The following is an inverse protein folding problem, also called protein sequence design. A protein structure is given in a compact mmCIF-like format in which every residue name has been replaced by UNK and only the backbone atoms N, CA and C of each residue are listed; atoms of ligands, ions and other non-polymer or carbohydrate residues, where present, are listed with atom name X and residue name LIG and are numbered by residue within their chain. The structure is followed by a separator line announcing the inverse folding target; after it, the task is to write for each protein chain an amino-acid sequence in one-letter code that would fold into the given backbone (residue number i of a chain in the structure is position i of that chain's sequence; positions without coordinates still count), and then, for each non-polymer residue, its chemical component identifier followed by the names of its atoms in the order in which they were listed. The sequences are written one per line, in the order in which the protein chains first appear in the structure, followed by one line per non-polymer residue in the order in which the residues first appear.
data_IF_123653800474
#
_entry.id   IF_123653800474
#
_cell.length_a   1.000
_cell.length_b   1.000
_cell.length_c   1.000
_cell.angle_alpha   90.00
_cell.angle_beta   90.00
_cell.angle_gamma   90.00
#
_symmetry.space_group_name_H-M   'P 1'
#
loop_
_entity.id
_entity.type
_entity.pdbx_description
1 polymer ?
#
# COMPACT_ATOMS: atom_id res chain seq x y z
N UNK A 1 -39.85 1.76 -35.05
CA UNK A 1 -38.82 0.78 -34.58
C UNK A 1 -38.08 1.75 -33.85
N UNK A 2 -37.31 2.78 -34.32
CA UNK A 2 -36.66 4.03 -33.66
C UNK A 2 -37.06 4.42 -31.74
N UNK A 3 -38.37 4.51 -32.03
CA UNK A 3 -39.19 5.05 -30.48
C UNK A 3 -38.45 3.61 -29.84
N UNK A 4 -38.25 2.53 -29.82
CA UNK A 4 -37.99 1.80 -29.24
C UNK A 4 -36.82 1.66 -28.20
N UNK A 5 -35.76 2.05 -28.93
CA UNK A 5 -34.48 2.33 -28.52
C UNK A 5 -34.60 3.34 -27.67
N UNK A 6 -34.98 4.75 -27.81
CA UNK A 6 -34.54 5.40 -27.10
C UNK A 6 -35.15 5.54 -26.03
N UNK A 7 -36.43 4.67 -25.82
CA UNK A 7 -36.62 4.80 -24.12
C UNK A 7 -36.27 3.40 -23.77
N UNK A 8 -35.68 2.57 -24.45
CA UNK A 8 -34.81 1.53 -24.16
C UNK A 8 -33.19 1.96 -23.50
N UNK A 9 -33.00 3.33 -23.91
CA UNK A 9 -31.82 4.06 -22.96
C UNK A 9 -31.87 4.80 -22.30
N UNK A 10 -33.16 5.30 -22.26
CA UNK A 10 -33.61 5.85 -20.89
C UNK A 10 -33.50 5.32 -20.12
N UNK A 11 -34.13 4.17 -20.17
CA UNK A 11 -34.26 2.59 -18.82
C UNK A 11 -32.80 2.40 -18.46
N UNK A 12 -32.04 2.24 -19.67
CA UNK A 12 -30.50 1.79 -18.86
C UNK A 12 -29.81 3.13 -18.37
N UNK A 13 -30.06 4.49 -19.06
CA UNK A 13 -29.21 5.58 -17.76
C UNK A 13 -30.10 5.78 -16.33
N UNK A 14 -31.14 5.34 -16.64
CA UNK A 14 -31.91 5.67 -14.97
C UNK A 14 -31.12 3.91 -13.84
N UNK A 15 -31.26 3.26 -14.63
CA UNK A 15 -30.54 2.28 -13.71
C UNK A 15 -29.08 1.88 -13.68
N UNK A 16 -28.25 2.56 -14.24
CA UNK A 16 -26.98 3.24 -14.30
C UNK A 16 -26.59 4.05 -13.30
N UNK A 17 -27.59 4.90 -12.85
CA UNK A 17 -27.31 5.77 -11.79
C UNK A 17 -28.29 5.60 -10.67
N UNK A 18 -28.98 4.34 -10.45
CA UNK A 18 -29.54 3.72 -9.41
C UNK A 18 -28.55 2.52 -8.64
N UNK A 19 -27.48 2.32 -9.45
CA UNK A 19 -26.98 0.88 -9.52
C UNK A 19 -25.88 1.35 -8.42
N UNK A 20 -25.37 2.75 -8.07
CA UNK A 20 -25.14 3.18 -6.89
C UNK A 20 -25.88 3.95 -5.45
N UNK A 21 -27.62 3.71 -5.98
CA UNK A 21 -28.36 4.28 -5.04
C UNK A 21 -27.82 3.55 -3.63
N UNK A 22 -28.34 4.52 -2.24
CA UNK A 22 -28.39 3.77 -1.26
C UNK A 22 -26.71 3.53 -0.62
N UNK A 23 -25.98 3.21 -1.52
CA UNK A 23 -24.83 3.04 -0.91
C UNK A 23 -23.96 4.07 -0.15
N UNK A 24 -23.62 4.05 0.68
CA UNK A 24 -22.60 5.37 1.54
C UNK A 24 -21.35 5.49 1.35
N UNK A 25 -20.92 4.30 0.72
CA UNK A 25 -18.94 4.10 0.34
C UNK A 25 -19.35 4.69 -1.80
N UNK A 26 -20.16 4.96 -1.97
CA UNK A 26 -20.67 5.37 -3.56
C UNK A 26 -21.14 6.40 -3.87
N UNK A 27 -21.08 7.76 -2.59
CA UNK A 27 -21.69 9.09 -3.10
C UNK A 27 -21.35 9.85 -4.06
N UNK A 28 -19.95 10.08 -3.87
CA UNK A 28 -19.85 10.95 -5.13
C UNK A 28 -20.21 9.87 -6.91
N UNK A 29 -19.94 8.68 -7.09
CA UNK A 29 -20.23 8.06 -7.80
C UNK A 29 -22.25 7.94 -8.32
N UNK A 30 -22.79 8.36 -7.17
CA UNK A 30 -24.08 7.88 -7.29
C UNK A 30 -24.79 9.51 -7.87
N UNK A 31 -24.05 10.42 -7.38
CA UNK A 31 -24.19 12.01 -7.77
C UNK A 31 -23.90 11.98 -9.27
N UNK A 32 -22.32 11.30 -9.54
CA UNK A 32 -22.16 11.94 -10.83
C UNK A 32 -23.04 11.05 -11.80
N UNK A 33 -23.21 9.64 -11.85
CA UNK A 33 -24.12 8.65 -12.46
C UNK A 33 -25.48 9.39 -12.45
N UNK A 34 -25.92 10.15 -11.24
CA UNK A 34 -27.10 10.75 -11.58
C UNK A 34 -27.15 12.14 -12.79
N UNK A 35 -26.47 12.90 -12.34
CA UNK A 35 -26.18 14.05 -13.60
C UNK A 35 -25.88 13.71 -14.78
N UNK A 36 -25.17 12.46 -14.97
CA UNK A 36 -25.35 11.89 -16.43
C UNK A 36 -26.60 11.47 -16.61
N UNK A 37 -27.22 10.37 -15.98
CA UNK A 37 -28.30 9.93 -16.15
C UNK A 37 -29.92 11.25 -16.17
N UNK A 38 -29.68 12.41 -15.71
CA UNK A 38 -30.76 13.46 -15.50
C UNK A 38 -30.24 14.16 -16.98
N UNK A 39 -29.06 13.87 -17.29
CA UNK A 39 -28.47 14.96 -18.92
C UNK A 39 -29.35 13.99 -19.88
N UNK A 40 -29.01 12.75 -19.73
CA UNK A 40 -29.87 12.16 -21.12
C UNK A 40 -31.53 12.20 -21.33
N UNK A 41 -31.82 11.83 -19.73
CA UNK A 41 -33.08 11.82 -19.38
C UNK A 41 -33.99 13.04 -19.44
N UNK A 42 -33.21 14.31 -19.94
CA UNK A 42 -33.58 15.51 -20.12
C UNK A 42 -34.08 15.51 -21.99
N UNK A 43 -33.43 14.82 -22.72
CA UNK A 43 -33.43 14.63 -24.00
C UNK A 43 -34.85 14.65 -24.81
N UNK A 44 -35.23 15.52 -25.55
CA UNK A 44 -36.32 14.13 -26.56
C UNK A 44 -36.15 13.55 -27.65
N UNK A 45 -34.57 13.84 -28.17
CA UNK A 45 -34.71 13.03 -28.80
C UNK A 45 -32.42 12.25 -28.95
N UNK A 46 -31.71 11.69 -29.30
CA UNK A 46 -30.73 10.67 -29.09
C UNK A 46 -29.58 11.71 -29.47
N UNK A 47 -29.69 12.34 -30.44
CA UNK A 47 -29.24 14.10 -30.85
C UNK A 47 -28.88 14.89 -30.03
N UNK A 48 -29.50 15.22 -29.41
CA UNK A 48 -29.56 16.34 -28.34
C UNK A 48 -28.48 15.97 -27.08
N UNK A 49 -28.27 14.56 -26.72
CA UNK A 49 -27.31 13.94 -25.87
C UNK A 49 -25.76 14.40 -25.89
N UNK A 50 -25.35 14.42 -27.64
CA UNK A 50 -24.14 14.64 -27.96
C UNK A 50 -23.47 15.82 -27.27
N UNK A 51 -24.37 16.86 -27.59
CA UNK A 51 -24.00 18.19 -26.92
C UNK A 51 -24.21 18.49 -25.44
N UNK A 52 -25.52 17.60 -24.71
CA UNK A 52 -25.28 17.62 -22.96
C UNK A 52 -24.60 17.19 -22.17
N UNK A 53 -24.19 16.31 -23.07
CA UNK A 53 -23.06 14.71 -22.23
C UNK A 53 -21.64 15.68 -21.90
N UNK A 54 -21.27 16.41 -22.59
CA UNK A 54 -20.08 17.59 -22.01
C UNK A 54 -18.81 16.63 -21.62
N UNK A 55 -18.27 16.34 -20.42
CA UNK A 55 -17.81 15.92 -19.72
C UNK A 55 -18.10 15.02 -18.53
N UNK A 56 -19.40 14.80 -18.56
CA UNK A 56 -20.17 13.89 -17.80
C UNK A 56 -19.36 12.53 -17.73
N UNK A 57 -18.97 11.69 -18.44
CA UNK A 57 -18.69 10.64 -18.89
C UNK A 57 -17.42 10.66 -17.83
N UNK A 58 -16.61 11.58 -17.70
CA UNK A 58 -15.08 11.67 -17.16
C UNK A 58 -15.15 11.92 -15.64
N UNK A 59 -16.25 13.19 -15.79
CA UNK A 59 -16.58 12.97 -14.15
C UNK A 59 -17.51 11.53 -13.43
N UNK A 60 -17.57 10.69 -14.15
CA UNK A 60 -18.35 9.45 -13.43
C UNK A 60 -16.51 8.82 -13.14
N UNK A 61 -16.04 8.90 -13.94
CA UNK A 61 -14.88 8.17 -13.36
C UNK A 61 -13.88 8.57 -12.39
N UNK A 62 -13.93 9.92 -12.52
CA UNK A 62 -13.39 10.86 -11.05
C UNK A 62 -13.51 10.42 -9.77
N UNK A 63 -15.10 10.62 -9.83
CA UNK A 63 -15.96 10.33 -9.07
C UNK A 63 -15.77 8.90 -8.44
N UNK A 64 -15.79 7.68 -9.05
CA UNK A 64 -15.45 6.40 -8.87
C UNK A 64 -14.20 6.20 -8.21
N UNK A 65 -13.05 6.96 -8.57
CA UNK A 65 -11.84 6.71 -8.51
C UNK A 65 -11.89 7.81 -7.04
N UNK A 66 -12.60 8.40 -6.71
CA UNK A 66 -12.69 9.14 -5.11
C UNK A 66 -13.34 8.10 -4.46
N UNK A 67 -14.81 7.69 -4.66
CA UNK A 67 -15.00 6.76 -3.54
C UNK A 67 -14.35 5.22 -3.33
N UNK A 68 -13.53 4.72 -4.74
CA UNK A 68 -12.79 3.67 -3.82
C UNK A 68 -11.46 4.17 -3.37
N UNK A 69 -10.76 5.35 -3.68
CA UNK A 69 -9.59 5.64 -2.55
C UNK A 69 -10.03 6.39 -1.28
N UNK A 70 -11.07 7.32 -1.14
CA UNK A 70 -11.66 7.02 0.32
C UNK A 70 -11.83 5.87 0.96
N UNK A 71 -12.58 4.60 0.21
CA UNK A 71 -12.59 3.73 1.05
C UNK A 71 -11.19 3.15 1.71
N UNK A 72 -10.29 2.96 0.80
CA UNK A 72 -8.97 2.43 0.54
C UNK A 72 -7.96 3.35 1.98
N UNK A 73 -8.69 4.77 1.92
CA UNK A 73 -7.90 5.50 2.86
C UNK A 73 -8.67 5.08 4.22
N UNK A 74 -9.80 5.29 4.16
CA UNK A 74 -10.40 4.48 5.55
C UNK A 74 -10.00 3.35 6.48
N UNK A 75 -9.56 2.29 5.39
CA UNK A 75 -9.15 1.09 5.60
C UNK A 75 -7.44 1.02 6.27
N UNK A 76 -6.74 1.90 5.27
CA UNK A 76 -5.85 2.10 5.77
C UNK A 76 -5.33 2.54 7.50
N UNK A 77 -5.87 3.67 7.06
CA UNK A 77 -6.49 4.41 8.39
C UNK A 77 -6.56 3.84 9.87
N UNK A 78 -6.96 2.75 9.69
CA UNK A 78 -7.83 2.36 10.60
C UNK A 78 -6.66 1.02 11.41
N UNK A 79 -6.05 0.18 10.23
CA UNK A 79 -4.82 -0.45 10.56
C UNK A 79 -4.04 0.17 11.08
N UNK A 80 -3.75 1.71 10.85
CA UNK A 80 -2.51 2.76 10.88
C UNK A 80 -1.15 2.69 9.89
N UNK A 81 -1.36 1.88 8.83
CA UNK A 81 -0.35 1.59 7.68
C UNK A 81 -0.18 2.93 7.18
N UNK A 82 0.52 3.53 7.50
CA UNK A 82 0.95 4.91 7.14
C UNK A 82 1.68 4.96 5.78
N UNK A 83 2.36 3.96 5.96
CA UNK A 83 2.73 4.08 4.29
C UNK A 83 1.77 3.61 3.09
N UNK A 84 0.81 2.29 3.09
CA UNK A 84 0.40 2.11 2.36
C UNK A 84 -1.13 3.20 1.73
N UNK A 85 -1.33 4.05 2.92
CA UNK A 85 -2.12 4.87 2.92
C UNK A 85 -2.01 5.99 1.63
N UNK A 86 -0.27 6.58 1.05
CA UNK A 86 0.48 7.16 1.16
C UNK A 86 -0.73 7.68 -1.16
N UNK A 87 -0.41 6.48 -1.23
CA UNK A 87 -1.32 6.61 -2.56
C UNK A 87 -2.67 7.20 -2.46
N UNK A 88 -3.39 6.15 -1.67
CA UNK A 88 -4.69 7.22 -1.54
C UNK A 88 -4.92 8.44 -0.98
N UNK A 89 -3.96 8.72 -0.75
CA UNK A 89 -4.29 9.95 -0.09
C UNK A 89 -3.32 10.84 -1.35
N UNK A 90 -2.06 10.64 -1.95
CA UNK A 90 -1.91 11.39 -3.01
C UNK A 90 -2.75 11.44 -4.22
N UNK A 91 -3.72 10.05 -4.51
CA UNK A 91 -4.35 10.15 -5.65
C UNK A 91 -5.91 11.27 -5.27
N UNK A 92 -6.22 11.44 -4.30
CA UNK A 92 -7.52 12.46 -3.63
C UNK A 92 -7.04 13.45 -3.59
N UNK A 93 -5.85 13.85 -3.24
CA UNK A 93 -5.40 15.20 -3.63
C UNK A 93 -5.37 15.84 -5.16
N UNK A 94 -5.26 14.59 -6.07
CA UNK A 94 -5.13 15.06 -7.48
C UNK A 94 -6.11 14.87 -8.86
N UNK A 95 -7.03 13.92 -8.25
CA UNK A 95 -8.19 12.81 -9.04
C UNK A 95 -9.25 14.60 -9.30
N UNK A 96 -9.16 15.83 -8.98
CA UNK A 96 -10.27 16.21 -9.67
C UNK A 96 -9.54 16.97 -10.68
N UNK A 97 -8.30 17.03 -10.34
CA UNK A 97 -7.78 18.35 -11.86
C UNK A 97 -7.87 17.60 -12.83
N UNK A 98 -8.24 16.51 -13.26
CA UNK A 98 -8.34 15.62 -14.33
C UNK A 98 -9.56 15.92 -15.19
N UNK A 99 -9.24 16.49 -16.46
CA UNK A 99 -10.53 16.27 -17.40
C UNK A 99 -10.92 14.93 -18.42
N UNK A 100 -9.69 14.13 -18.46
CA UNK A 100 -10.14 13.26 -19.69
C UNK A 100 -9.65 11.85 -18.52
N UNK A 101 -10.10 10.50 -18.96
CA UNK A 101 -10.10 9.57 -18.20
C UNK A 101 -8.65 8.76 -18.62
N UNK A 102 -7.73 9.02 -19.39
CA UNK A 102 -6.86 8.22 -20.15
C UNK A 102 -5.62 8.89 -18.91
N UNK A 103 -5.90 10.22 -18.90
CA UNK A 103 -4.55 10.77 -17.65
C UNK A 103 -4.85 10.57 -16.32
N UNK A 104 -6.09 10.45 -16.08
CA UNK A 104 -6.75 10.10 -14.86
C UNK A 104 -6.15 8.88 -14.34
N UNK A 105 -5.74 7.52 -15.43
CA UNK A 105 -5.68 5.94 -15.70
C UNK A 105 -4.25 6.33 -15.18
N UNK A 106 -3.90 7.17 -16.06
CA UNK A 106 -2.04 7.43 -15.92
C UNK A 106 -1.36 7.91 -14.63
N UNK A 107 -1.78 8.43 -13.84
CA UNK A 107 -1.65 9.37 -12.91
C UNK A 107 -2.10 8.72 -11.67
N UNK A 108 -3.13 7.71 -11.36
CA UNK A 108 -3.25 6.77 -10.59
C UNK A 108 -2.99 5.37 -10.51
N UNK A 109 -1.90 4.90 -11.60
CA UNK A 109 -0.86 4.23 -12.01
C UNK A 109 0.53 4.57 -11.62
N UNK A 110 0.77 5.81 -12.01
CA UNK A 110 2.71 6.03 -11.46
C UNK A 110 1.80 6.73 -9.84
N UNK A 111 0.95 6.90 -9.32
CA UNK A 111 0.48 7.10 -7.67
C UNK A 111 1.43 5.88 -7.14
N UNK A 112 0.31 4.68 -7.52
CA UNK A 112 0.27 3.48 -7.31
C UNK A 112 2.01 2.56 -7.23
N UNK A 113 2.60 2.93 -8.50
CA UNK A 113 3.97 2.69 -8.98
C UNK A 113 4.73 2.76 -8.06
N UNK A 114 4.49 4.50 -7.39
CA UNK A 114 5.59 5.24 -6.18
C UNK A 114 5.40 4.75 -5.46
N UNK A 115 3.90 4.13 -4.68
CA UNK A 115 3.78 3.66 -3.74
C UNK A 115 4.20 2.52 -2.92
N UNK A 116 4.27 1.44 -4.42
CA UNK A 116 5.05 -0.20 -4.42
C UNK A 116 6.12 -0.20 -3.54
N UNK A 117 7.09 0.80 -4.22
CA UNK A 117 8.16 0.88 -3.96
C UNK A 117 8.26 1.43 -2.80
N UNK A 118 7.36 2.65 -2.12
CA UNK A 118 7.70 2.99 -0.58
C UNK A 118 7.35 1.91 0.07
N UNK A 119 6.18 1.24 -0.32
CA UNK A 119 6.09 0.26 0.36
C UNK A 119 7.02 -1.11 0.43
N UNK A 120 7.65 -1.43 -0.76
CA UNK A 120 8.67 -2.11 -0.61
C UNK A 120 9.70 -1.95 -0.06
N UNK A 121 10.30 -0.92 0.27
CA UNK A 121 11.59 -0.06 0.77
C UNK A 121 10.92 0.22 2.43
N UNK A 122 9.57 -0.17 2.73
CA UNK A 122 9.31 -0.52 4.00
C UNK A 122 9.28 -1.54 4.98
N UNK A 123 9.05 -2.40 4.02
CA UNK A 123 8.87 -3.60 4.19
C UNK A 123 10.38 -4.55 4.41
N UNK A 124 11.44 -4.11 3.13
CA UNK A 124 12.81 -4.16 3.57
C UNK A 124 13.16 -4.61 5.13
N UNK A 125 12.72 -3.20 6.07
CA UNK A 125 13.00 -3.23 7.63
C UNK A 125 12.65 -4.04 8.40
N UNK A 126 11.73 -5.32 7.91
CA UNK A 126 11.11 -6.34 8.49
C UNK A 126 12.80 -7.23 8.77
N UNK A 127 14.04 -6.85 8.24
CA UNK A 127 15.24 -8.44 8.20
C UNK A 127 15.47 -8.49 9.25
N UNK A 128 14.79 -7.81 10.50
CA UNK A 128 14.98 -8.54 11.77
C UNK A 128 14.15 -9.85 12.25
N UNK A 129 13.05 -9.45 11.88
CA UNK A 129 12.36 -10.73 11.84
C UNK A 129 12.80 -11.81 11.01
N UNK A 130 13.11 -11.98 9.88
CA UNK A 130 14.34 -12.72 9.09
C UNK A 130 15.56 -13.34 10.52
N UNK A 131 16.11 -12.38 10.79
CA UNK A 131 17.14 -12.76 11.51
C UNK A 131 17.13 -13.23 12.85
N UNK A 132 16.08 -13.40 13.20
CA UNK A 132 15.60 -13.51 14.78
C UNK A 132 15.97 -14.89 15.39
N UNK A 133 15.63 -16.15 14.22
CA UNK A 133 16.50 -17.68 14.52
C UNK A 133 17.82 -17.23 14.64
N UNK A 134 18.20 -16.41 14.34
CA UNK A 134 20.19 -16.35 13.90
C UNK A 134 20.15 -15.80 15.20
N UNK A 135 19.60 -14.83 15.67
CA UNK A 135 19.88 -14.37 17.34
C UNK A 135 19.93 -14.82 18.55
N UNK A 136 18.45 -16.22 18.35
CA UNK A 136 18.90 -17.47 19.02
C UNK A 136 19.64 -17.88 19.26
N UNK A 137 20.20 -18.57 17.73
CA UNK A 137 21.92 -19.52 17.62
C UNK A 137 22.94 -18.30 18.30
N UNK A 138 23.00 -17.05 17.96
CA UNK A 138 24.04 -16.77 19.11
C UNK A 138 23.98 -17.05 20.00
N UNK A 139 22.75 -16.63 20.65
CA UNK A 139 22.68 -16.81 22.23
C UNK A 139 22.93 -18.28 22.62
N UNK A 140 22.43 -19.34 22.26
CA UNK A 140 22.42 -20.43 22.74
C UNK A 140 24.43 -21.16 22.19
N UNK A 141 24.97 -20.46 21.19
CA UNK A 141 26.46 -20.77 21.00
C UNK A 141 27.20 -20.01 22.32
N UNK A 142 26.56 -18.65 22.46
CA UNK A 142 27.74 -18.11 23.15
C UNK A 142 27.22 -18.24 24.69
N UNK A 143 26.71 -19.21 25.04
CA UNK A 143 26.56 -19.37 26.52
C UNK A 143 26.09 -20.71 26.81
N UNK A 144 26.74 -21.63 25.50
CA UNK A 144 26.69 -23.76 25.64
C UNK A 144 27.48 -23.61 26.83
N UNK A 145 26.96 -24.69 27.75
CA UNK A 145 28.21 -25.37 28.81
C UNK A 145 28.56 -26.88 28.13
N UNK A 146 29.52 -26.90 27.38
CA UNK A 146 30.57 -27.80 26.55
C UNK A 146 31.56 -27.82 27.07
N UNK A 147 32.06 -29.23 26.68
CA UNK A 147 33.96 -29.57 27.43
C UNK A 147 34.62 -28.85 26.67
N UNK A 148 35.86 -28.30 26.82
CA UNK A 148 36.37 -27.35 26.74
C UNK A 148 37.62 -27.26 25.51
N UNK A 149 37.46 -28.67 25.25
CA UNK A 149 37.79 -28.63 24.05
C UNK A 149 36.71 -28.30 22.48
N UNK A 150 35.53 -27.91 23.21
CA UNK A 150 34.04 -27.41 22.00
C UNK A 150 33.72 -26.59 22.11
N UNK A 151 34.57 -25.60 23.19
CA UNK A 151 34.11 -24.29 23.58
C UNK A 151 34.60 -23.34 22.39
N UNK A 152 35.25 -23.36 21.96
CA UNK A 152 36.14 -22.82 20.58
C UNK A 152 35.55 -23.22 19.23
N UNK A 153 35.15 -23.85 19.06
CA UNK A 153 34.11 -24.29 17.88
C UNK A 153 32.89 -23.58 17.91
N UNK A 154 32.44 -23.64 19.11
CA UNK A 154 30.82 -22.61 19.51
C UNK A 154 31.27 -21.41 19.32
N UNK A 155 32.08 -20.57 19.83
CA UNK A 155 32.49 -19.42 19.70
C UNK A 155 32.78 -19.06 18.41
N UNK A 156 32.83 -20.22 17.36
CA UNK A 156 32.99 -19.86 15.66
C UNK A 156 31.68 -19.73 15.02
N UNK A 157 31.12 -20.79 15.99
CA UNK A 157 29.74 -20.58 15.12
C UNK A 157 28.64 -19.48 15.59
N UNK A 158 28.70 -18.89 16.49
CA UNK A 158 28.36 -17.64 16.88
C UNK A 158 28.73 -16.29 16.00
N UNK A 159 30.22 -16.77 15.70
CA UNK A 159 31.01 -15.46 15.18
C UNK A 159 30.53 -15.75 13.53
N UNK A 160 30.75 -16.78 12.89
CA UNK A 160 30.14 -17.18 11.75
C UNK A 160 28.74 -16.78 11.70
N UNK A 161 27.57 -16.96 12.59
CA UNK A 161 25.97 -16.66 12.54
C UNK A 161 26.39 -15.00 12.33
N UNK A 162 27.02 -14.06 13.21
CA UNK A 162 27.03 -12.53 13.43
C UNK A 162 27.30 -11.61 12.13
N UNK A 163 28.26 -12.48 11.16
CA UNK A 163 29.03 -12.55 9.85
C UNK A 163 27.73 -12.94 9.15
N UNK A 164 27.40 -13.74 8.72
CA UNK A 164 25.95 -14.00 7.86
C UNK A 164 24.85 -12.82 7.98
N UNK A 165 24.74 -12.06 9.34
CA UNK A 165 23.44 -11.14 9.58
C UNK A 165 24.82 -10.08 9.12
N UNK A 166 25.59 -9.82 9.15
CA UNK A 166 26.45 -8.48 8.37
C UNK A 166 26.18 -8.69 7.07
N UNK A 167 26.40 -9.96 6.35
CA UNK A 167 26.67 -9.96 4.95
C UNK A 167 24.97 -9.87 4.45
N UNK A 168 24.27 -10.30 5.03
CA UNK A 168 22.90 -10.53 4.79
C UNK A 168 22.10 -8.74 4.66
N UNK A 169 22.56 -8.18 5.48
CA UNK A 169 22.38 -6.64 5.76
C UNK A 169 22.43 -5.91 4.68
N UNK A 170 24.39 -6.24 4.29
CA UNK A 170 25.13 -5.37 3.54
C UNK A 170 24.67 -5.72 1.86
N UNK A 171 24.31 -7.05 2.31
CA UNK A 171 23.46 -7.35 0.38
C UNK A 171 22.14 -6.80 0.21
N UNK A 172 21.33 -6.61 1.38
CA UNK A 172 19.85 -6.00 1.67
C UNK A 172 20.07 -4.66 1.03
N UNK A 173 20.61 -3.77 1.45
CA UNK A 173 21.10 -2.65 1.80
C UNK A 173 22.28 -1.94 0.41
N UNK A 174 22.79 -2.92 -0.30
CA UNK A 174 23.18 -3.06 -1.68
C UNK A 174 22.01 -2.81 -2.53
N UNK A 175 21.20 -3.76 -2.49
CA UNK A 175 19.70 -4.40 -3.64
C UNK A 175 18.95 -2.95 -3.48
N UNK A 176 18.98 -2.51 -2.35
CA UNK A 176 17.53 -1.78 -2.16
C UNK A 176 18.36 -0.34 -3.00
N UNK A 177 19.38 0.09 -2.40
CA UNK A 177 20.45 1.35 -3.43
C UNK A 177 19.76 1.24 -4.65
N UNK A 178 19.76 0.20 -5.56
CA UNK A 178 19.36 0.51 -6.54
C UNK A 178 17.91 1.32 -7.12
N UNK A 179 16.62 0.92 -5.89
CA UNK A 179 15.57 1.51 -6.21
C UNK A 179 15.33 3.35 -5.29
N UNK A 180 16.41 3.08 -4.53
CA UNK A 180 16.16 4.23 -3.15
C UNK A 180 18.33 4.22 -2.89
N UNK A 181 18.07 5.45 -3.98
CA UNK A 181 19.50 5.91 -3.17
C UNK A 181 19.96 6.36 -2.09
N UNK A 182 21.34 5.89 -1.56
CA UNK A 182 21.38 6.09 -0.01
C UNK A 182 20.23 5.47 1.35
N UNK A 183 19.52 4.14 0.93
CA UNK A 183 18.40 3.27 1.50
C UNK A 183 19.73 2.51 2.68
N UNK A 184 19.19 2.69 3.96
CA UNK A 184 19.68 2.37 4.42
C UNK A 184 18.93 1.45 5.50
N UNK A 185 19.17 0.02 6.04
CA UNK A 185 18.66 -0.41 6.86
C UNK A 185 17.95 0.47 8.09
N UNK A 186 16.92 0.44 8.84
CA UNK A 186 16.58 0.89 9.72
C UNK A 186 15.54 0.41 11.03
N UNK A 187 16.43 -0.29 11.80
CA UNK A 187 15.61 -1.55 12.38
C UNK A 187 15.18 -1.32 13.70
N UNK A 188 14.57 0.19 13.81
CA UNK A 188 13.74 0.95 14.75
C UNK A 188 12.51 0.82 14.32
N UNK A 189 12.09 1.06 13.05
CA UNK A 189 10.74 0.93 12.45
C UNK A 189 9.60 -0.59 12.94
N UNK A 190 10.79 -1.74 13.35
CA UNK A 190 10.07 -2.99 13.58
C UNK A 190 9.11 -2.87 14.92
N UNK A 191 9.63 -1.54 15.65
CA UNK A 191 8.93 -1.32 17.04
C UNK A 191 7.44 -0.29 16.44
N UNK A 192 7.32 -0.14 15.04
CA UNK A 192 6.13 1.04 14.67
C UNK A 192 4.63 -0.52 14.80
N UNK A 193 3.66 0.12 14.99
CA UNK A 193 2.05 -0.55 14.61
C UNK A 193 2.36 -1.69 13.71
N UNK A 194 2.67 -1.10 12.58
CA UNK A 194 2.67 -2.03 11.53
C UNK A 194 3.57 -3.46 11.23
N UNK A 195 4.49 -2.93 11.92
CA UNK A 195 5.65 -3.98 12.11
C UNK A 195 5.32 -4.93 12.82
N UNK A 196 5.34 -4.11 14.63
CA UNK A 196 5.15 -4.99 15.57
C UNK A 196 4.66 -6.10 15.57
N UNK A 197 3.29 -5.90 15.30
CA UNK A 197 2.17 -7.20 15.11
C UNK A 197 2.98 -8.38 14.42
N UNK A 198 3.80 -8.60 13.72
CA UNK A 198 4.62 -9.79 12.99
C UNK A 198 5.80 -10.45 13.97
N UNK A 199 5.63 -9.77 15.52
CA UNK A 199 6.46 -10.20 16.65
C UNK A 199 5.35 -10.68 17.35
N UNK A 200 5.35 -12.41 17.93
CA UNK A 200 4.32 -12.86 18.81
C UNK A 200 5.18 -12.17 20.38
N UNK A 201 6.51 -12.10 20.36
CA UNK A 201 6.51 -11.70 21.52
C UNK A 201 6.53 -10.67 22.31
N UNK A 202 6.85 -9.81 23.77
CA UNK A 202 6.69 -8.91 24.74
C UNK A 202 7.37 -8.09 24.28
N UNK A 203 7.08 -6.51 24.41
CA UNK A 203 7.76 -5.44 24.06
C UNK A 203 9.59 -5.18 24.81
N UNK A 204 9.45 -5.96 25.50
CA UNK A 204 10.67 -5.95 26.19
C UNK A 204 11.67 -6.48 25.58
N UNK A 205 11.71 -7.99 25.38
CA UNK A 205 11.84 -9.08 24.71
C UNK A 205 12.36 -8.44 23.19
N UNK A 206 11.34 -7.63 22.51
CA UNK A 206 11.76 -7.13 21.23
C UNK A 206 12.75 -6.57 21.84
N UNK A 207 12.58 -5.46 22.40
CA UNK A 207 13.64 -4.26 22.81
C UNK A 207 15.27 -5.03 22.85
N UNK A 208 14.94 -6.13 23.48
CA UNK A 208 16.27 -6.38 24.10
C UNK A 208 17.08 -6.89 22.98
N UNK A 209 15.95 -8.05 21.55
CA UNK A 209 16.94 -8.73 20.39
C UNK A 209 17.25 -7.40 20.09
N UNK A 210 16.36 -6.28 19.29
CA UNK A 210 16.59 -5.30 18.79
C UNK A 210 17.84 -4.67 19.12
N UNK A 211 18.32 -4.43 20.13
CA UNK A 211 19.37 -3.93 20.51
C UNK A 211 20.46 -5.16 20.66
N UNK A 212 20.57 -6.24 20.37
CA UNK A 212 21.56 -7.35 20.37
C UNK A 212 21.86 -6.90 18.78
N UNK A 213 20.61 -7.50 18.12
CA UNK A 213 20.65 -6.91 16.47
C UNK A 213 21.47 -5.93 15.75
N UNK A 214 21.38 -4.96 16.40
CA UNK A 214 21.61 -3.29 16.09
C UNK A 214 23.28 -3.41 16.57
N UNK A 215 23.24 -3.85 18.00
CA UNK A 215 25.22 -3.95 18.10
C UNK A 215 25.95 -5.07 17.24
N UNK A 216 25.28 -6.06 16.58
CA UNK A 216 25.73 -6.55 15.38
C UNK A 216 26.37 -6.10 14.12
N UNK A 217 25.20 -5.44 13.75
CA UNK A 217 24.64 -4.47 12.79
C UNK A 217 25.42 -2.79 12.17
N UNK A 218 25.99 -2.61 13.56
CA UNK A 218 26.69 -1.25 13.65
C UNK A 218 25.59 -0.40 13.29
N UNK A 219 24.27 -0.04 13.61
CA UNK A 219 23.33 0.45 13.78
C UNK A 219 22.31 1.31 14.75
#
# INVERSE_FOLDING_TARGET
MADNIFEEYKAYYRTRAERFANNPNYKNSYEAEKNLADAFLSCTEMEEFRTKIGNLNHKCANALTKDKYIMEQAFFNEYQEIIRVLAANRILGKVDNYENVSDLITMVTEELNKNNIEISMDEANRQLVHDWNQLDNIEIYENAEVPSEYKQEFQEFADSTKKSINEGVASLEENNSHWQSGWRLNPNIVTEHRHRRLFPYKDEHLTEQLQKYKSIINR
#
